data_IF_702740683247
#
_entry.id   IF_702740683247
#
_cell.length_a   1.000
_cell.length_b   1.000
_cell.length_c   1.000
_cell.angle_alpha   90.00
_cell.angle_beta   90.00
_cell.angle_gamma   90.00
#
_symmetry.space_group_name_H-M   'P 1'
#
loop_
_entity.id
_entity.type
_entity.pdbx_description
1 polymer ?
#
# COMPACT_ATOMS: atom_id res chain seq x y z
N UNK A 1 -8.64 1.01 -18.97
CA UNK A 1 -7.61 1.18 -18.57
C UNK A 1 -8.41 2.17 -17.35
N UNK A 2 -8.19 2.28 -15.82
CA UNK A 2 -8.73 2.92 -14.94
C UNK A 2 -8.18 3.34 -14.17
N UNK A 3 -7.01 3.04 -14.00
CA UNK A 3 -6.12 3.81 -12.86
C UNK A 3 -5.68 5.58 -12.94
N UNK A 4 -5.36 5.68 -14.26
CA UNK A 4 -5.20 7.58 -14.54
C UNK A 4 -6.73 7.76 -15.51
N UNK A 5 -7.90 7.08 -15.07
CA UNK A 5 -8.90 7.57 -16.20
C UNK A 5 -9.96 8.34 -15.26
N UNK A 6 -9.83 9.94 -16.06
CA UNK A 6 -10.16 11.31 -15.31
C UNK A 6 -11.99 11.10 -14.74
N UNK A 7 -12.86 10.10 -15.17
CA UNK A 7 -13.86 9.57 -14.75
C UNK A 7 -14.21 9.00 -13.37
N UNK A 8 -12.76 7.80 -13.67
CA UNK A 8 -12.67 7.23 -12.16
C UNK A 8 -12.02 7.56 -11.04
N UNK A 9 -10.98 8.47 -11.62
CA UNK A 9 -10.36 8.98 -10.58
C UNK A 9 -11.11 10.06 -9.35
N UNK A 10 -12.04 11.45 -10.50
CA UNK A 10 -13.38 11.82 -9.58
C UNK A 10 -13.96 11.35 -9.13
N UNK A 11 -14.34 9.99 -8.93
CA UNK A 11 -15.26 9.39 -8.19
C UNK A 11 -14.71 8.69 -6.89
N UNK A 12 -13.57 8.39 -6.91
CA UNK A 12 -12.95 8.19 -5.92
C UNK A 12 -11.61 8.84 -5.20
N UNK A 13 -11.45 9.97 -5.55
CA UNK A 13 -10.47 11.06 -4.72
C UNK A 13 -10.99 12.47 -4.45
N UNK A 14 -12.16 12.45 -5.68
CA UNK A 14 -12.96 13.77 -5.20
C UNK A 14 -12.04 14.92 -5.58
N UNK A 15 -11.85 16.22 -4.86
CA UNK A 15 -11.45 16.85 -5.77
C UNK A 15 -9.44 16.79 -5.35
N UNK A 16 -8.89 15.62 -4.77
CA UNK A 16 -7.76 15.57 -5.05
C UNK A 16 -7.07 15.39 -6.41
N UNK A 17 -5.92 16.18 -6.16
CA UNK A 17 -5.36 15.60 -7.83
C UNK A 17 -3.90 14.50 -7.59
N UNK A 18 -3.95 13.80 -7.93
CA UNK A 18 -2.91 12.75 -8.41
C UNK A 18 -1.39 13.12 -8.54
N UNK A 19 -0.17 13.03 -8.33
CA UNK A 19 0.84 13.55 -8.28
C UNK A 19 1.32 13.08 -10.12
N UNK A 20 1.37 14.27 -10.49
CA UNK A 20 1.89 13.60 -12.07
C UNK A 20 3.22 12.71 -12.18
N UNK A 21 3.84 12.42 -11.41
CA UNK A 21 5.12 11.26 -11.32
C UNK A 21 4.57 10.39 -11.26
N UNK A 22 3.35 10.17 -11.11
CA UNK A 22 3.16 8.41 -11.15
C UNK A 22 1.95 8.09 -12.78
N UNK A 23 2.57 9.19 -13.44
CA UNK A 23 1.59 8.45 -14.90
C UNK A 23 2.48 8.01 -15.41
N UNK A 24 3.98 7.65 -15.42
CA UNK A 24 4.97 6.53 -15.91
C UNK A 24 4.41 5.03 -15.51
N UNK A 25 3.50 4.83 -14.62
CA UNK A 25 2.91 3.51 -14.66
C UNK A 25 1.59 3.75 -15.84
N UNK A 26 0.69 4.52 -16.11
CA UNK A 26 -0.01 4.37 -17.24
C UNK A 26 0.50 3.20 -18.36
N UNK A 27 1.45 3.36 -18.65
CA UNK A 27 2.27 2.27 -19.61
C UNK A 27 2.14 0.95 -19.32
N UNK A 28 2.52 1.01 -18.17
CA UNK A 28 2.39 -0.69 -17.34
C UNK A 28 0.99 -0.73 -17.50
N UNK A 29 -0.14 -0.12 -16.79
CA UNK A 29 -1.20 -0.50 -16.86
C UNK A 29 -1.90 -0.83 -18.17
N UNK A 30 -1.23 -0.28 -19.35
CA UNK A 30 -2.04 -0.51 -20.62
C UNK A 30 -1.14 -1.73 -21.26
N UNK A 31 -0.27 -2.31 -20.68
CA UNK A 31 0.55 -3.45 -21.09
C UNK A 31 -0.27 -4.63 -20.11
N UNK A 32 0.16 -4.76 -18.59
CA UNK A 32 -1.00 -5.23 -17.90
C UNK A 32 -2.19 -5.68 -18.64
N UNK A 33 -3.20 -4.73 -18.85
CA UNK A 33 -4.89 -5.40 -19.47
C UNK A 33 -4.24 -6.10 -20.66
N UNK A 34 -3.40 -5.60 -21.48
CA UNK A 34 -3.00 -6.74 -22.91
C UNK A 34 -2.74 -8.06 -22.68
N UNK A 35 -1.86 -8.11 -21.35
CA UNK A 35 -1.61 -9.07 -21.40
C UNK A 35 -2.56 -10.08 -20.05
N UNK A 36 -3.16 -9.35 -19.52
CA UNK A 36 -4.91 -10.07 -18.99
C UNK A 36 -5.70 -10.61 -20.35
N UNK A 37 -5.93 -9.81 -21.23
CA UNK A 37 -6.80 -10.15 -22.24
C UNK A 37 -6.22 -11.40 -23.45
N UNK A 38 -5.03 -11.66 -23.84
CA UNK A 38 -4.21 -12.62 -24.15
C UNK A 38 -4.20 -13.26 -23.17
N UNK A 39 -4.44 -13.61 -22.20
CA UNK A 39 -4.47 -14.42 -21.11
C UNK A 39 -5.84 -15.47 -20.66
N UNK A 40 -6.82 -14.62 -21.31
CA UNK A 40 -8.43 -14.72 -21.08
C UNK A 40 -8.95 -14.07 -19.42
N UNK A 41 -8.23 -13.33 -18.85
CA UNK A 41 -8.38 -12.99 -17.80
C UNK A 41 -9.18 -11.34 -17.92
N UNK A 42 -10.15 -11.51 -16.50
CA UNK A 42 -10.38 -10.08 -16.63
C UNK A 42 -9.16 -9.29 -15.88
N UNK A 43 -8.99 -7.98 -15.63
CA UNK A 43 -8.89 -6.87 -15.14
C UNK A 43 -9.32 -5.73 -14.41
N UNK A 44 -9.03 -5.70 -12.61
CA UNK A 44 -9.88 -5.10 -11.90
C UNK A 44 -9.11 -4.48 -11.26
N UNK A 45 -9.27 -3.01 -11.18
CA UNK A 45 -8.63 -1.75 -10.57
C UNK A 45 -8.97 -1.36 -9.39
N UNK A 46 -8.26 -1.72 -7.92
CA UNK A 46 -8.45 -0.75 -6.65
C UNK A 46 -9.34 -1.89 -6.01
N UNK A 47 -9.84 -3.43 -6.41
CA UNK A 47 -10.28 -4.29 -6.03
C UNK A 47 -9.90 -5.40 -5.12
N UNK A 48 -10.63 -5.70 -3.51
CA UNK A 48 -10.20 -6.55 -3.22
C UNK A 48 -11.60 -7.24 -3.36
N UNK A 49 -11.55 -8.67 -3.41
CA UNK A 49 -12.53 -9.74 -3.51
C UNK A 49 -11.54 -11.22 -3.22
N UNK A 50 -12.29 -12.36 -2.99
CA UNK A 50 -11.75 -13.85 -2.83
C UNK A 50 -12.23 -14.60 -4.02
N UNK A 51 -11.87 -14.96 -5.13
CA UNK A 51 -12.39 -16.03 -6.04
C UNK A 51 -11.67 -17.22 -5.89
N UNK A 52 -12.29 -18.24 -6.28
CA UNK A 52 -11.81 -19.69 -5.93
C UNK A 52 -10.21 -19.35 -6.89
N UNK A 53 -9.08 -20.50 -6.16
CA UNK A 53 -7.81 -20.16 -6.57
C UNK A 53 -7.87 -20.33 -8.25
N UNK A 54 -8.46 -21.13 -9.03
CA UNK A 54 -8.63 -20.97 -10.58
C UNK A 54 -9.33 -19.77 -10.90
N UNK A 55 -8.83 -18.85 -10.28
CA UNK A 55 -9.20 -17.19 -10.33
C UNK A 55 -9.23 -16.77 -12.07
N UNK A 56 -10.40 -16.01 -12.17
CA UNK A 56 -10.62 -15.44 -13.55
C UNK A 56 -10.24 -13.64 -13.09
N UNK A 57 -9.85 -13.06 -12.42
CA UNK A 57 -9.32 -11.59 -12.20
C UNK A 57 -8.34 -11.46 -11.94
N UNK A 58 -7.55 -10.51 -12.78
CA UNK A 58 -6.29 -10.01 -12.08
C UNK A 58 -7.14 -8.35 -11.18
N UNK A 59 -6.58 -8.24 -10.08
CA UNK A 59 -6.80 -7.42 -9.62
C UNK A 59 -5.15 -6.44 -9.60
N UNK A 60 -5.39 -5.06 -9.78
CA UNK A 60 -3.85 -4.14 -9.81
C UNK A 60 -4.49 -2.49 -8.89
N UNK A 61 -3.45 -2.19 -8.67
CA UNK A 61 -3.59 -0.80 -8.00
C UNK A 61 -1.61 -0.13 -7.98
N UNK A 62 -2.11 1.42 -7.31
CA UNK A 62 -1.16 1.54 -7.08
C UNK A 62 -0.56 1.29 -5.78
N UNK A 63 1.26 1.29 -5.37
CA UNK A 63 1.37 1.36 -4.15
C UNK A 63 2.87 1.87 -3.86
N UNK A 64 2.93 3.32 -3.17
CA UNK A 64 4.01 3.76 -3.16
C UNK A 64 5.02 4.21 -3.88
N UNK A 65 4.05 4.40 -5.63
CA UNK A 65 4.61 4.50 -6.49
C UNK A 65 5.01 3.51 -7.42
N UNK A 66 4.83 2.10 -7.28
CA UNK A 66 5.03 1.16 -7.90
C UNK A 66 3.45 0.83 -8.59
N UNK A 67 3.36 0.17 -9.24
CA UNK A 67 2.75 -0.93 -10.15
C UNK A 67 2.38 -1.69 -9.15
N UNK A 68 1.13 -2.39 -8.39
CA UNK A 68 1.12 -3.84 -7.63
C UNK A 68 -0.04 -4.50 -8.84
N UNK A 69 0.37 -5.44 -8.85
CA UNK A 69 -0.85 -6.79 -9.54
C UNK A 69 -0.72 -7.91 -8.86
N UNK A 70 -1.78 -8.38 -8.69
CA UNK A 70 -2.12 -9.36 -7.89
C UNK A 70 -3.71 -10.75 -8.42
N UNK A 71 -3.16 -11.76 -8.42
CA UNK A 71 -4.82 -12.51 -8.95
C UNK A 71 -6.16 -11.58 -7.55
N UNK A 72 -7.45 -12.00 -8.06
CA UNK A 72 -8.44 -12.15 -6.84
C UNK A 72 -8.87 -13.27 -6.24
N UNK A 73 -7.58 -13.84 -5.57
CA UNK A 73 -7.82 -14.79 -4.75
C UNK A 73 -6.79 -14.91 -3.72
N UNK A 74 -7.21 -14.83 -2.05
CA UNK A 74 -6.01 -14.71 -0.73
C UNK A 74 -4.66 -15.59 -0.87
N UNK A 75 -4.99 -16.93 -1.31
CA UNK A 75 -4.28 -17.43 -1.27
C UNK A 75 -2.63 -17.30 -2.45
N UNK A 76 -3.28 -17.12 -3.31
CA UNK A 76 -2.15 -16.76 -4.58
C UNK A 76 -1.65 -15.20 -4.08
N UNK A 77 -2.60 -14.49 -3.66
CA UNK A 77 -2.05 -13.37 -3.57
C UNK A 77 -1.09 -13.31 -2.46
N UNK A 78 -1.48 -13.76 -1.52
CA UNK A 78 -0.63 -13.80 0.17
C UNK A 78 0.71 -14.74 0.01
N UNK A 79 0.73 -15.74 -1.01
CA UNK A 79 2.28 -16.56 -1.35
C UNK A 79 2.76 -16.48 -2.37
N UNK A 80 2.45 -14.58 -2.79
CA UNK A 80 3.54 -14.38 -4.14
C UNK A 80 4.92 -13.82 -3.71
N UNK A 81 4.92 -13.03 -2.30
CA UNK A 81 5.57 -11.95 -1.40
C UNK A 81 6.63 -13.15 -1.10
N UNK A 82 6.32 -14.37 -0.51
CA UNK A 82 6.81 -15.11 0.11
C UNK A 82 8.00 -16.13 -1.11
N UNK A 83 6.90 -16.39 -2.27
CA UNK A 83 7.68 -17.23 -3.10
C UNK A 83 8.98 -16.36 -3.89
N UNK A 84 8.41 -14.59 -3.95
CA UNK A 84 9.49 -14.28 -4.23
C UNK A 84 10.59 -14.10 -3.44
N UNK A 85 10.44 -14.07 -2.09
CA UNK A 85 11.29 -13.95 -0.80
C UNK A 85 12.12 -15.47 -0.96
N UNK A 86 11.81 -16.35 -1.23
CA UNK A 86 12.49 -17.22 -1.32
C UNK A 86 12.82 -18.30 -2.67
N UNK A 87 12.88 -17.27 -3.33
CA UNK A 87 13.43 -17.82 -5.20
C UNK A 87 14.55 -17.41 -4.71
N UNK A 88 15.43 -18.57 -5.65
CA UNK A 88 17.03 -18.56 -5.34
C UNK A 88 17.53 -18.09 -6.81
N UNK A 89 16.40 -18.31 -8.10
CA UNK A 89 16.94 -18.23 -9.29
C UNK A 89 17.96 -16.78 -9.22
N UNK A 90 18.94 -16.32 -9.96
CA UNK A 90 19.89 -15.52 -10.45
C UNK A 90 18.89 -14.51 -11.38
N UNK A 91 18.91 -13.69 -10.32
CA UNK A 91 17.96 -12.37 -10.85
C UNK A 91 18.54 -11.41 -10.50
N UNK A 92 18.62 -9.63 -11.26
CA UNK A 92 19.81 -8.76 -10.69
C UNK A 92 18.48 -7.69 -9.83
N UNK A 93 19.07 -7.52 -8.29
CA UNK A 93 18.55 -6.79 -7.39
C UNK A 93 18.52 -5.38 -7.43
N UNK A 94 17.51 -4.80 -7.81
CA UNK A 94 17.28 -3.62 -7.58
C UNK A 94 17.24 -3.22 -6.32
N UNK A 95 17.79 -1.91 -5.85
CA UNK A 95 17.61 -1.09 -4.43
C UNK A 95 16.90 -0.27 -4.37
N UNK A 96 15.20 -1.31 -3.74
CA UNK A 96 14.10 0.08 -3.95
C UNK A 96 14.30 0.09 -2.59
N UNK A 97 15.03 0.02 -1.40
CA UNK A 97 14.91 0.78 -0.40
C UNK A 97 15.21 1.90 -0.47
N UNK A 98 16.17 2.19 -0.45
CA UNK A 98 17.42 3.58 -1.23
C UNK A 98 16.37 4.48 -2.03
N UNK A 99 15.61 3.99 -2.77
CA UNK A 99 14.68 4.79 -3.99
C UNK A 99 13.40 5.28 -2.97
N UNK A 100 12.90 3.99 -2.54
CA UNK A 100 11.82 4.72 -1.16
C UNK A 100 12.07 5.73 -0.09
N UNK A 101 13.42 5.66 0.27
CA UNK A 101 14.30 6.45 1.05
C UNK A 101 14.19 7.79 0.36
N UNK A 102 14.75 7.84 -0.87
CA UNK A 102 15.26 9.36 -1.35
C UNK A 102 13.80 9.96 -1.85
N UNK A 103 12.45 8.89 -2.29
CA UNK A 103 11.61 9.86 -2.45
C UNK A 103 10.82 10.37 -0.92
N UNK A 104 11.08 10.02 0.13
CA UNK A 104 10.54 10.40 1.45
C UNK A 104 11.47 11.92 1.58
N UNK A 105 12.44 11.54 1.45
CA UNK A 105 13.84 12.77 1.52
C UNK A 105 13.24 13.98 0.22
N UNK A 106 13.42 13.93 -0.78
CA UNK A 106 12.84 14.45 -1.86
C UNK A 106 11.52 14.96 -2.07
N UNK A 107 10.89 15.02 -0.87
CA UNK A 107 9.37 15.08 -1.00
C UNK A 107 8.81 14.48 -2.08
N UNK A 108 8.81 13.52 -2.55
CA UNK A 108 8.27 12.63 -3.80
C UNK A 108 7.35 11.33 -3.31
N UNK A 109 6.99 11.54 -2.04
CA UNK A 109 6.81 10.14 -1.53
C UNK A 109 4.62 10.74 -1.48
N UNK A 110 4.66 12.13 -1.14
CA UNK A 110 3.32 12.09 -1.32
C UNK A 110 2.64 12.06 -2.69
N UNK A 111 1.39 10.97 -2.31
CA UNK A 111 0.39 10.39 -3.93
C UNK A 111 -0.54 11.82 -3.76
N UNK A 112 -0.41 12.53 -3.56
CA UNK A 112 -1.63 14.38 -3.75
C UNK A 112 -1.22 14.79 -4.12
N UNK A 113 -0.77 16.03 -4.47
CA UNK A 113 -0.23 17.56 -4.81
C UNK A 113 -1.37 18.28 -3.70
N UNK A 114 -0.56 19.69 -3.64
CA UNK A 114 -0.75 20.63 -3.16
C UNK A 114 -0.92 20.61 -1.37
N UNK A 115 -0.23 19.54 -0.80
CA UNK A 115 -0.24 19.81 0.48
C UNK A 115 0.35 21.01 1.54
N UNK A 116 -0.37 20.88 2.54
CA UNK A 116 -0.07 21.82 3.26
C UNK A 116 1.06 22.04 3.90
N UNK A 117 2.41 23.37 3.21
CA UNK A 117 3.44 22.76 3.94
C UNK A 117 4.00 24.51 5.06
N UNK A 118 2.37 25.25 4.92
CA UNK A 118 2.61 26.64 5.61
C UNK A 118 2.38 26.53 7.45
N UNK A 119 1.76 25.27 7.55
CA UNK A 119 0.96 24.30 8.64
C UNK A 119 2.34 23.58 9.19
N UNK A 120 3.17 23.25 8.90
CA UNK A 120 5.08 22.47 9.56
C UNK A 120 5.51 23.50 10.43
N UNK A 121 5.67 24.59 10.64
CA UNK A 121 6.12 25.77 11.66
C UNK A 121 5.10 25.79 12.31
N UNK A 122 4.00 25.57 12.70
CA UNK A 122 3.11 25.51 13.78
C UNK A 122 3.13 24.30 14.42
N UNK A 123 3.20 23.07 13.71
CA UNK A 123 3.32 21.99 14.45
C UNK A 123 4.42 21.36 14.44
N UNK A 124 5.23 21.40 15.85
CA UNK A 124 6.08 20.71 16.14
C UNK A 124 6.22 18.90 16.09
N UNK A 125 7.39 18.63 15.51
CA UNK A 125 7.73 17.09 15.12
C UNK A 125 7.24 16.01 16.67
N UNK A 126 6.75 15.44 16.62
CA UNK A 126 6.74 14.51 18.29
C UNK A 126 7.57 13.03 17.48
N UNK A 127 7.39 12.43 18.71
CA UNK A 127 8.12 11.22 18.34
C UNK A 127 8.15 10.26 18.07
N UNK A 128 6.31 10.02 18.17
CA UNK A 128 5.30 9.18 17.67
C UNK A 128 4.66 9.81 16.68
N UNK A 129 4.15 8.83 15.68
CA UNK A 129 3.07 9.17 14.75
C UNK A 129 2.20 8.03 14.34
N UNK A 130 0.82 8.36 14.58
CA UNK A 130 -0.15 7.53 14.45
C UNK A 130 -0.50 8.16 12.68
N UNK A 131 -0.60 6.89 11.76
CA UNK A 131 -1.08 7.60 10.43
C UNK A 131 -2.62 6.37 10.09
N UNK A 132 -3.48 7.49 10.10
CA UNK A 132 -4.51 6.72 9.66
C UNK A 132 -5.65 6.88 8.28
N UNK A 133 -6.02 5.92 7.72
CA UNK A 133 -6.80 5.74 6.59
C UNK A 133 -7.58 6.43 6.65
N UNK A 134 -8.38 6.78 5.34
CA UNK A 134 -9.64 7.30 5.01
C UNK A 134 -11.15 7.07 6.17
N UNK A 135 -12.02 8.02 6.47
CA UNK A 135 -13.25 8.11 7.35
C UNK A 135 -13.52 6.45 7.47
N UNK A 136 -13.96 5.90 6.04
CA UNK A 136 -14.64 4.41 6.01
C UNK A 136 -13.90 3.48 6.75
N UNK A 137 -12.18 3.39 6.61
CA UNK A 137 -11.43 2.68 6.80
C UNK A 137 -11.10 2.70 8.31
N UNK A 138 -10.95 4.00 9.07
CA UNK A 138 -10.79 4.18 10.18
C UNK A 138 -11.74 3.70 11.24
N UNK A 139 -13.30 3.63 10.69
CA UNK A 139 -14.40 3.07 11.71
C UNK A 139 -14.42 1.29 11.48
N UNK A 140 -13.92 0.97 10.32
CA UNK A 140 -14.33 -0.77 9.72
C UNK A 140 -12.70 -1.11 10.02
N UNK A 141 -11.43 -0.87 10.25
CA UNK A 141 -10.29 -1.51 10.22
C UNK A 141 -9.32 -0.96 11.46
N UNK A 142 -9.46 0.62 11.74
CA UNK A 142 -8.64 0.75 12.95
C UNK A 142 -9.44 0.39 14.04
N UNK A 143 -8.60 -0.63 15.28
CA UNK A 143 -8.88 -0.45 16.43
C UNK A 143 -8.59 0.71 17.95
N UNK A 144 -10.06 0.98 18.13
CA UNK A 144 -9.91 2.19 18.84
C UNK A 144 -9.30 2.20 20.31
N UNK A 145 -9.38 0.97 20.81
CA UNK A 145 -9.25 0.62 22.05
C UNK A 145 -6.92 0.95 21.95
N UNK A 146 -6.67 0.31 20.80
CA UNK A 146 -5.30 0.10 20.45
C UNK A 146 -5.06 1.88 20.49
N UNK A 147 -5.36 2.42 19.61
CA UNK A 147 -5.71 4.22 19.70
C UNK A 147 -5.08 5.16 20.82
N UNK A 148 -6.20 4.33 21.29
CA UNK A 148 -6.58 4.52 23.58
C UNK A 148 -5.12 4.14 23.82
N UNK A 149 -4.71 3.24 24.10
CA UNK A 149 -3.66 2.92 24.52
C UNK A 149 -2.55 3.61 23.98
N UNK A 150 -2.29 3.37 22.96
CA UNK A 150 -0.91 4.25 21.98
C UNK A 150 -1.28 5.99 22.90
N UNK A 151 -2.50 6.43 22.83
CA UNK A 151 -2.28 8.22 23.77
C UNK A 151 -2.41 8.17 24.69
N UNK A 152 -2.39 7.20 25.14
CA UNK A 152 -2.52 6.69 26.83
C UNK A 152 -0.54 6.81 27.57
N UNK A 153 -0.10 5.92 26.11
CA UNK A 153 1.48 5.39 26.37
C UNK A 153 2.28 6.41 25.76
N UNK A 154 1.85 7.45 25.28
CA UNK A 154 3.12 8.75 24.73
C UNK A 154 2.23 9.91 25.28
N UNK A 155 1.05 9.97 25.66
CA UNK A 155 0.46 11.33 26.19
C UNK A 155 0.48 12.13 24.90
N UNK A 156 1.18 13.36 24.98
CA UNK A 156 1.39 14.32 24.15
C UNK A 156 2.40 14.10 23.61
N UNK A 157 3.11 13.29 23.11
CA UNK A 157 4.38 13.14 22.41
C UNK A 157 3.73 12.15 21.48
N UNK A 158 2.52 11.87 20.94
CA UNK A 158 2.06 11.54 19.43
C UNK A 158 1.47 12.36 18.79
N UNK A 159 1.44 12.08 17.53
CA UNK A 159 0.15 12.90 16.66
C UNK A 159 -0.79 11.68 16.33
N UNK A 160 -2.01 12.13 15.83
CA UNK A 160 -2.62 11.45 15.24
C UNK A 160 -2.77 12.15 13.72
N UNK A 161 -2.26 11.33 12.80
CA UNK A 161 -2.81 11.88 11.54
C UNK A 161 -3.63 11.33 10.48
N UNK A 162 -4.90 12.13 10.11
CA UNK A 162 -6.00 11.48 9.30
C UNK A 162 -5.31 11.77 7.87
N UNK A 163 -6.09 11.10 6.93
CA UNK A 163 -5.86 10.70 5.63
C UNK A 163 -6.21 11.96 5.09
N UNK A 164 -5.85 12.35 3.98
CA UNK A 164 -6.38 13.46 2.91
C UNK A 164 -8.22 13.95 2.95
N UNK A 165 -8.78 12.76 2.66
CA UNK A 165 -9.87 12.23 2.26
C UNK A 165 -10.76 11.66 3.65
N UNK A 166 -10.28 12.51 4.74
CA UNK A 166 -11.09 12.17 5.84
C UNK A 166 -12.16 13.56 6.51
N UNK A 167 -13.29 13.50 6.24
CA UNK A 167 -14.27 14.08 7.01
C UNK A 167 -13.86 14.61 7.96
N UNK A 168 -14.70 16.01 8.22
CA UNK A 168 -14.82 17.20 9.55
C UNK A 168 -15.26 16.30 10.74
N UNK A 169 -15.88 15.78 10.49
CA UNK A 169 -16.72 15.00 11.40
C UNK A 169 -16.30 13.93 12.23
N UNK A 170 -15.27 12.88 11.29
CA UNK A 170 -14.39 12.01 12.14
C UNK A 170 -12.73 12.90 12.48
N UNK A 171 -12.62 14.34 12.09
CA UNK A 171 -11.68 14.67 12.81
C UNK A 171 -12.27 15.21 14.01
N UNK A 172 -13.24 15.67 13.96
CA UNK A 172 -14.28 16.06 15.80
C UNK A 172 -13.56 14.96 16.51
N UNK A 173 -14.21 14.06 15.49
CA UNK A 173 -14.20 13.18 16.85
C UNK A 173 -12.46 12.26 17.52
N UNK A 174 -12.04 12.58 16.27
CA UNK A 174 -10.49 12.02 17.09
C UNK A 174 -9.74 12.88 18.30
N UNK A 175 -10.24 14.24 17.71
CA UNK A 175 -9.75 15.53 18.26
C UNK A 175 -10.47 15.18 19.74
N UNK A 176 -12.21 15.07 20.13
CA UNK A 176 -12.38 14.83 21.16
C UNK A 176 -11.87 13.58 22.11
N UNK A 177 -11.31 12.63 21.59
CA UNK A 177 -10.54 11.01 22.00
C UNK A 177 -9.11 11.80 22.01
N UNK A 178 -8.48 12.26 21.55
CA UNK A 178 -7.23 12.61 21.51
C UNK A 178 -6.71 13.90 21.96
N UNK A 179 -7.62 14.55 22.08
CA UNK A 179 -7.11 17.04 22.35
C UNK A 179 -6.97 16.67 20.89
N UNK A 180 -7.15 18.07 20.51
CA UNK A 180 -6.91 19.03 19.27
C UNK A 180 -5.70 19.12 19.35
N UNK A 181 -4.60 19.11 20.59
CA UNK A 181 -2.85 19.24 19.94
C UNK A 181 -1.83 17.90 19.52
N UNK A 182 -3.08 16.92 19.88
CA UNK A 182 -2.44 15.52 19.24
C UNK A 182 -3.04 15.17 18.34
N UNK A 183 -3.76 15.99 17.26
CA UNK A 183 -4.85 15.55 16.33
C UNK A 183 -3.96 16.67 14.81
N UNK A 184 -2.99 15.82 13.89
CA UNK A 184 -2.45 17.18 12.79
C UNK A 184 -3.90 17.28 11.95
N UNK A 185 -3.59 18.16 10.92
CA UNK A 185 -4.25 18.65 10.01
C UNK A 185 -4.37 17.63 8.84
N UNK A 186 -5.38 17.21 8.36
CA UNK A 186 -5.78 15.94 7.16
C UNK A 186 -4.81 16.45 5.87
N UNK A 187 -4.58 17.87 5.96
CA UNK A 187 -3.60 18.81 4.35
C UNK A 187 -2.05 18.33 4.62
N UNK A 188 -1.92 18.59 5.98
CA UNK A 188 -0.09 18.60 6.23
C UNK A 188 0.50 17.52 5.62
N UNK A 189 1.76 17.37 4.90
CA UNK A 189 2.64 16.64 4.57
C UNK A 189 3.00 15.71 6.00
N UNK A 190 2.23 14.39 5.67
CA UNK A 190 3.01 13.35 6.53
C UNK A 190 4.26 12.78 6.68
N UNK A 191 5.05 13.04 5.87
CA UNK A 191 6.51 11.99 5.40
C UNK A 191 7.41 13.44 5.91
N UNK A 192 6.91 14.69 6.11
CA UNK A 192 7.70 15.48 7.26
C UNK A 192 7.82 15.33 8.60
N UNK A 193 6.75 14.68 8.93
CA UNK A 193 6.62 13.94 10.44
C UNK A 193 7.15 12.86 10.34
N UNK A 194 6.76 11.75 9.51
CA UNK A 194 7.45 10.43 9.67
C UNK A 194 8.41 10.50 10.08
N UNK A 195 9.54 11.40 8.93
CA UNK A 195 11.09 11.55 9.09
C UNK A 195 11.54 11.58 10.52
N UNK A 196 10.72 12.48 11.45
CA UNK A 196 11.41 12.65 12.46
C UNK A 196 11.14 12.34 13.57
N UNK A 197 10.13 11.30 13.44
CA UNK A 197 9.50 10.76 14.62
C UNK A 197 10.63 9.28 14.62
N UNK A 198 10.53 9.07 15.85
CA UNK A 198 11.05 7.37 16.32
C UNK A 198 10.36 6.08 15.59
N UNK A 199 8.85 6.41 16.68
CA UNK A 199 7.76 5.39 16.09
C UNK A 199 6.67 5.93 15.29
N UNK A 200 6.29 4.73 13.94
CA UNK A 200 5.35 4.62 13.59
C UNK A 200 4.30 3.82 13.31
N UNK A 201 2.71 4.10 14.07
CA UNK A 201 1.89 3.67 14.24
C UNK A 201 1.18 3.43 12.54
N UNK A 202 0.38 2.40 11.95
CA UNK A 202 -0.09 2.37 10.72
C UNK A 202 -0.69 0.91 10.29
N UNK A 203 -1.48 1.00 9.26
CA UNK A 203 -2.28 -0.35 9.22
C UNK A 203 -1.91 -1.02 7.74
N UNK A 204 -2.44 -2.72 7.57
CA UNK A 204 -2.44 -3.23 6.88
C UNK A 204 -2.94 -2.35 5.08
N UNK A 205 -3.74 -1.55 5.60
CA UNK A 205 -4.05 -0.56 4.07
C UNK A 205 -3.38 0.69 3.68
N UNK A 206 -2.27 0.95 4.23
CA UNK A 206 -1.64 1.82 4.30
C UNK A 206 -0.62 1.76 3.63
N UNK A 207 0.03 2.50 2.78
CA UNK A 207 1.16 2.82 2.05
C UNK A 207 2.35 3.41 3.02
N UNK A 208 1.58 4.33 4.04
CA UNK A 208 2.85 4.71 4.66
C UNK A 208 3.66 3.50 5.49
N UNK A 209 3.24 1.88 5.88
CA UNK A 209 4.22 1.08 6.32
C UNK A 209 5.57 1.01 5.24
N UNK A 210 5.65 0.90 4.33
CA UNK A 210 7.25 1.08 3.83
C UNK A 210 7.64 1.89 4.01
N UNK A 211 7.31 3.02 4.06
CA UNK A 211 8.24 4.16 4.12
C UNK A 211 8.33 4.33 5.39
N UNK A 212 7.97 4.03 6.53
CA UNK A 212 8.45 4.14 8.18
C UNK A 212 9.45 2.85 7.83
N UNK A 213 9.01 2.05 7.35
CA UNK A 213 10.52 0.96 7.48
C UNK A 213 11.29 1.20 6.58
N UNK A 214 12.03 1.42 5.80
CA UNK A 214 12.64 1.55 5.12
C UNK A 214 13.42 2.92 5.46
N UNK A 215 12.78 3.85 6.11
CA UNK A 215 13.25 4.57 7.20
C UNK A 215 13.90 4.54 7.99
N UNK A 216 13.56 3.10 8.32
CA UNK A 216 14.32 2.43 10.17
C UNK A 216 13.46 2.65 11.28
N UNK A 217 11.78 3.25 11.08
CA UNK A 217 11.22 3.70 12.10
C UNK A 217 10.72 2.50 12.94
N UNK A 218 9.92 2.11 14.18
CA UNK A 218 9.92 1.40 15.16
C UNK A 218 8.18 1.46 14.53
N UNK A 219 7.64 0.45 13.58
CA UNK A 219 6.58 0.48 13.31
C UNK A 219 5.80 -0.41 13.55
N UNK A 220 4.13 -0.48 13.87
CA UNK A 220 3.50 -1.06 14.32
C UNK A 220 2.15 -1.00 13.76
N UNK A 221 1.23 -2.33 13.84
CA UNK A 221 0.02 -2.56 13.14
C UNK A 221 -1.10 -1.77 14.61
N UNK A 222 -2.14 -0.96 13.79
CA UNK A 222 -3.02 -0.39 14.82
C UNK A 222 -4.57 -1.08 14.13
N UNK A 223 -4.70 -2.28 13.81
CA UNK A 223 -6.04 -3.05 12.43
C UNK A 223 -6.93 -3.53 13.81
N UNK A 224 -7.98 -3.62 13.51
CA UNK A 224 -8.64 -4.80 14.18
C UNK A 224 -8.08 -6.27 13.70
N UNK A 225 -8.09 -6.82 14.57
CA UNK A 225 -7.39 -8.34 14.24
C UNK A 225 -7.99 -9.13 12.95
N UNK A 226 -9.25 -9.18 13.41
CA UNK A 226 -10.03 -10.32 13.06
C UNK A 226 -10.30 -9.53 11.13
N UNK A 227 -10.55 -8.65 10.82
CA UNK A 227 -9.90 -7.46 9.49
C UNK A 227 -9.27 -7.68 8.96
N UNK A 228 -7.62 -7.57 9.75
CA UNK A 228 -6.22 -7.51 8.64
C UNK A 228 -6.12 -8.08 7.41
N UNK A 229 -6.72 -9.21 7.51
CA UNK A 229 -6.62 -9.65 5.58
C UNK A 229 -7.63 -9.30 4.71
N UNK A 230 -8.08 -8.40 5.06
CA UNK A 230 -9.56 -7.46 4.15
C UNK A 230 -8.52 -6.40 3.72
N UNK A 231 -7.41 -6.05 4.82
CA UNK A 231 -6.37 -4.69 4.14
C UNK A 231 -6.52 -4.91 3.05
N UNK A 232 -6.10 -3.93 1.71
CA UNK A 232 -5.52 -3.79 0.48
C UNK A 232 -4.47 -3.72 0.31
N UNK A 233 -3.56 -3.87 0.89
CA UNK A 233 -1.79 -4.36 1.39
C UNK A 233 -1.56 -5.08 1.91
N UNK A 234 -2.57 -6.09 2.82
CA UNK A 234 -2.49 -7.42 4.20
C UNK A 234 -0.98 -8.02 3.52
N UNK A 235 -1.54 -8.09 2.21
CA UNK A 235 -0.08 -9.16 1.74
C UNK A 235 1.52 -8.87 1.43
N UNK A 236 1.13 -7.53 1.81
CA UNK A 236 3.03 -6.57 1.66
C UNK A 236 3.10 -6.62 3.20
N UNK A 237 2.33 -5.79 3.83
CA UNK A 237 2.26 -4.98 5.03
C UNK A 237 2.91 -6.48 6.08
N UNK A 238 1.66 -7.36 5.88
CA UNK A 238 2.37 -8.26 7.37
C UNK A 238 3.29 -8.20 6.62
N UNK A 239 4.01 -9.15 5.61
CA UNK A 239 5.78 -9.22 5.65
C UNK A 239 6.67 -8.03 5.68
N UNK A 240 6.18 -7.11 5.59
CA UNK A 240 6.92 -5.60 5.42
C UNK A 240 7.15 -5.68 7.42
N UNK A 241 5.84 -5.84 8.54
CA UNK A 241 6.01 -5.91 9.43
C UNK A 241 6.54 -7.16 10.60
N UNK A 242 6.95 -8.23 9.42
CA UNK A 242 7.36 -9.36 10.02
C UNK A 242 9.04 -9.52 9.50
N UNK A 243 9.36 -8.19 8.82
CA UNK A 243 10.85 -8.59 8.32
C UNK A 243 11.41 -7.08 8.46
N UNK A 244 10.68 -6.27 9.42
CA UNK A 244 11.77 -5.13 10.01
C UNK A 244 12.81 -5.03 10.06
N UNK A 245 13.60 -5.99 10.91
CA UNK A 245 14.71 -5.37 11.25
C UNK A 245 15.69 -6.15 10.06
N UNK A 246 15.31 -6.97 8.95
CA UNK A 246 16.08 -6.55 7.83
C UNK A 246 15.27 -6.67 6.59
N UNK A 247 14.71 -5.20 6.57
CA UNK A 247 13.43 -4.81 5.27
C UNK A 247 14.28 -4.85 4.27
N UNK A 248 15.35 -3.96 4.01
CA UNK A 248 16.15 -3.17 3.08
C UNK A 248 16.27 -4.88 2.09
N UNK A 249 16.72 -5.81 3.01
CA UNK A 249 17.13 -7.23 2.07
C UNK A 249 15.80 -7.71 1.70
N UNK A 250 14.97 -7.53 2.57
CA UNK A 250 13.73 -8.31 2.07
C UNK A 250 12.98 -7.51 0.91
N UNK A 251 13.17 -5.98 1.05
CA UNK A 251 12.21 -5.33 -0.05
C UNK A 251 12.69 -5.67 -1.30
N UNK A 252 14.49 -5.36 -0.94
CA UNK A 252 15.44 -5.08 -2.05
C UNK A 252 15.00 -6.65 -2.68
N UNK A 253 15.45 -7.93 -2.51
CA UNK A 253 15.64 -9.15 -2.99
C UNK A 253 13.80 -9.15 -3.97
N UNK A 254 12.72 -9.37 -2.30
CA UNK A 254 11.40 -9.46 -3.31
C UNK A 254 10.83 -8.12 -4.03
N UNK A 255 10.50 -7.48 -4.07
CA UNK A 255 10.40 -6.61 -5.02
C UNK A 255 11.20 -6.50 -6.30
N UNK A 256 12.25 -6.58 -6.21
CA UNK A 256 13.18 -6.84 -7.74
C UNK A 256 12.39 -8.32 -8.58
N UNK A 257 11.95 -9.71 -7.72
CA UNK A 257 11.78 -10.70 -8.22
C UNK A 257 10.35 -10.52 -9.02
N UNK A 258 10.25 -10.74 -9.81
CA UNK A 258 8.80 -11.02 -10.87
C UNK A 258 7.53 -11.95 -10.01
N UNK A 259 8.19 -12.45 -9.40
CA UNK A 259 6.94 -12.98 -8.54
C UNK A 259 5.95 -12.03 -7.82
N UNK A 260 6.49 -11.12 -7.31
CA UNK A 260 6.11 -10.32 -6.33
C UNK A 260 4.99 -9.26 -6.78
N UNK A 261 4.86 -9.39 -8.48
CA UNK A 261 3.72 -8.38 -9.20
C UNK A 261 4.05 -6.96 -9.10
N UNK A 262 5.13 -6.43 -7.51
CA UNK A 262 5.20 -4.89 -7.69
C UNK A 262 6.66 -4.79 -8.98
N UNK A 263 6.28 -3.45 -9.46
CA UNK A 263 6.75 -3.49 -10.92
C UNK A 263 6.87 -2.39 -10.68
N UNK A 264 8.37 -1.20 -11.15
CA UNK A 264 8.47 -0.01 -10.89
C UNK A 264 9.59 0.38 -12.26
N UNK A 265 8.59 1.03 -12.97
CA UNK A 265 9.31 1.66 -14.39
C UNK A 265 10.83 2.62 -14.16
N UNK A 266 11.16 3.39 -13.00
CA UNK A 266 12.42 4.05 -12.92
C UNK A 266 13.55 2.60 -12.56
N UNK A 267 12.87 1.75 -11.47
CA UNK A 267 13.70 0.94 -11.45
C UNK A 267 13.92 -0.44 -12.27
N UNK A 268 12.71 -0.80 -12.69
CA UNK A 268 12.88 -2.26 -13.95
C UNK A 268 12.81 -1.68 -14.90
N UNK A 269 14.42 -1.75 -15.31
CA UNK A 269 14.76 -1.15 -16.75
C UNK A 269 13.95 -1.76 -17.94
N UNK A 270 13.99 -3.23 -17.64
CA UNK A 270 13.08 -4.34 -18.15
C UNK A 270 11.50 -5.09 -18.06
N UNK A 271 10.88 -3.78 -17.25
CA UNK A 271 9.69 -4.39 -16.59
C UNK A 271 8.46 -4.83 -17.69
N UNK A 272 8.52 -4.67 -18.94
CA UNK A 272 7.61 -5.73 -20.09
C UNK A 272 8.09 -6.82 -19.05
N UNK A 273 9.57 -7.41 -19.48
CA UNK A 273 9.72 -8.79 -19.47
C UNK A 273 9.70 -9.14 -18.04
N UNK A 274 9.39 -8.65 -17.04
CA UNK A 274 9.26 -9.00 -15.83
C UNK A 274 7.73 -9.03 -15.58
N UNK A 275 6.58 -8.70 -16.23
CA UNK A 275 5.62 -8.52 -15.90
C UNK A 275 5.05 -9.93 -17.16
N UNK A 276 5.59 -10.35 -18.04
CA UNK A 276 5.82 -11.25 -18.55
C UNK A 276 6.11 -12.45 -18.28
N UNK A 277 7.19 -12.25 -17.38
CA UNK A 277 7.53 -13.55 -16.51
C UNK A 277 6.24 -13.63 -15.21
N UNK A 278 5.81 -13.03 -14.62
CA UNK A 278 4.76 -12.56 -13.45
C UNK A 278 3.22 -12.98 -14.17
N UNK A 279 3.33 -13.08 -15.86
CA UNK A 279 1.66 -13.96 -16.25
C UNK A 279 2.34 -15.30 -16.36
N UNK A 280 3.61 -15.77 -16.54
CA UNK A 280 3.99 -17.20 -17.06
C UNK A 280 3.72 -17.72 -15.18
N UNK A 281 4.69 -17.31 -14.37
CA UNK A 281 4.12 -17.66 -13.03
C UNK A 281 2.69 -17.81 -12.32
N UNK A 282 2.52 -16.68 -12.64
CA UNK A 282 0.83 -16.60 -12.17
C UNK A 282 -0.45 -17.58 -12.89
N UNK A 283 0.20 -17.46 -13.86
CA UNK A 283 -0.51 -18.30 -14.90
C UNK A 283 -0.42 -20.33 -14.55
N UNK A 284 0.49 -20.17 -14.45
CA UNK A 284 1.14 -21.99 -14.19
C UNK A 284 0.36 -22.36 -12.70
N UNK A 285 0.44 -21.50 -11.90
CA UNK A 285 -0.28 -21.26 -10.13
C UNK A 285 -1.18 -21.67 -10.27
N UNK A 286 -2.20 -20.62 -11.03
CA UNK A 286 -3.47 -20.77 -11.48
C UNK A 286 -4.32 -22.15 -11.95
N UNK A 287 -2.89 -22.79 -13.26
CA UNK A 287 -3.67 -23.86 -14.11
C UNK A 287 -3.24 -25.22 -12.73
N UNK A 288 -2.83 -25.05 -11.50
CA UNK A 288 -2.65 -26.05 -10.62
C UNK A 288 -3.66 -26.48 -9.87
N UNK A 289 -4.90 -25.29 -10.19
CA UNK A 289 -6.20 -25.68 -9.38
C UNK A 289 -7.09 -26.31 -10.19
N UNK A 290 -6.75 -26.20 -11.74
CA UNK A 290 -8.22 -26.30 -12.59
C UNK A 290 -9.05 -27.64 -12.17
N UNK A 291 -10.16 -27.03 -12.42
CA UNK A 291 -10.79 -28.42 -12.11
C UNK A 291 -11.38 -28.93 -10.31
N UNK A 292 -10.03 -28.17 -9.02
CA UNK A 292 -10.26 -29.03 -8.19
C UNK A 292 -11.83 -28.37 -7.45
N UNK A 293 -12.08 -26.68 -7.52
CA UNK A 293 -13.05 -26.23 -6.77
C UNK A 293 -13.99 -26.32 -7.82
N UNK A 294 -15.33 -26.76 -7.92
CA UNK A 294 -16.49 -26.59 -9.08
C UNK A 294 -17.85 -25.13 -8.16
N UNK A 295 -17.59 -24.15 -8.98
CA UNK A 295 -18.21 -23.38 -8.52
C UNK A 295 -19.98 -23.65 -8.71
N UNK A 296 -20.66 -23.08 -7.83
CA UNK A 296 -22.29 -23.84 -8.39
C UNK A 296 -22.63 -22.74 -8.58
N UNK A 297 -23.08 -23.13 -9.93
CA UNK A 297 -24.25 -21.77 -10.73
C UNK A 297 -25.11 -20.72 -10.19
N UNK A 298 -24.81 -19.64 -10.00
CA UNK A 298 -25.49 -18.82 -9.61
C UNK A 298 -27.15 -19.21 -9.04
N UNK A 299 -27.45 -19.23 -8.08
CA UNK A 299 -29.12 -19.31 -7.00
C UNK A 299 -29.74 -18.04 -8.35
#
# INVERSE_FOLDING_TARGET
>A
MEMFNKRELDKRIGHLKKDRKLYNLEDVEGYVLRKCSEVGLKASYDVLADEMPYFKTMAYTEYAGCFYLQPLNFLMRNTQLSDAWHDTSKQKINDYASWFVKRVVDNKSNKYEDRDESSINTYKPKDYLVVLPGSNKVRENVCLNRLKHIAHLHGDNVYFKPHPITTHQIIGELKDFFGEHNVLPRDINMYYYMQKAKGVYTTHISESCIYSIVLGKDTSPIDVWNNIQRGSFYTINNYLFYHQKNAKDFINKSFSNYKSGIINPELDKNWKEKVDKYFKYIMWKREQYKGWFVEQPPK
#
